data_IF_775936306516
#
_entry.id   IF_775936306516
#
_cell.length_a   1.000
_cell.length_b   1.000
_cell.length_c   1.000
_cell.angle_alpha   90.00
_cell.angle_beta   90.00
_cell.angle_gamma   90.00
#
_symmetry.space_group_name_H-M   'P 1'
#
loop_
_entity.id
_entity.type
_entity.pdbx_description
1 polymer ?
#
# COMPACT_ATOMS: atom_id res chain seq x y z
N UNK A 1 -17.04 5.21 18.20
CA UNK A 1 -15.60 4.31 17.96
C UNK A 1 -15.31 3.16 19.08
N UNK A 2 -14.97 2.43 19.30
CA UNK A 2 -13.76 2.05 20.98
C UNK A 2 -12.26 1.96 20.32
N UNK A 3 -11.32 1.59 21.14
CA UNK A 3 -10.21 1.15 21.18
C UNK A 3 -9.69 0.13 20.22
N UNK A 4 -10.11 -1.02 20.44
CA UNK A 4 -10.19 -2.32 19.92
C UNK A 4 -9.86 -2.15 18.47
N UNK A 5 -11.34 -1.83 18.03
CA UNK A 5 -11.36 -1.33 16.25
C UNK A 5 -10.43 -0.96 16.05
N UNK A 6 -10.11 0.63 16.25
CA UNK A 6 -9.24 1.25 15.98
C UNK A 6 -7.45 0.60 15.70
N UNK A 7 -7.58 -0.15 17.08
CA UNK A 7 -6.52 -0.82 17.21
C UNK A 7 -5.82 -1.64 16.09
N UNK A 8 -7.25 -2.52 15.86
CA UNK A 8 -7.39 -3.48 14.30
C UNK A 8 -7.24 -3.14 13.22
N UNK A 9 -8.35 -1.76 12.64
CA UNK A 9 -7.93 -1.49 11.71
C UNK A 9 -6.21 -0.98 11.50
N UNK A 10 -6.01 -0.23 12.46
CA UNK A 10 -4.38 0.19 12.25
C UNK A 10 -3.20 -0.79 12.15
N UNK A 11 -3.75 -1.69 12.68
CA UNK A 11 -3.15 -2.98 12.56
C UNK A 11 -3.20 -3.63 10.98
N UNK A 12 -4.27 -4.12 10.71
CA UNK A 12 -4.79 -4.23 9.51
C UNK A 12 -3.60 -3.77 8.46
N UNK A 13 -3.84 -2.00 7.94
CA UNK A 13 -3.33 -1.62 7.21
C UNK A 13 -1.47 -1.57 7.32
N UNK A 14 -1.15 -1.30 8.89
CA UNK A 14 0.70 -1.73 8.73
C UNK A 14 1.02 -3.00 8.17
N UNK A 15 -0.20 -4.26 8.65
CA UNK A 15 0.30 -5.55 8.48
C UNK A 15 -0.07 -5.13 6.06
N UNK A 16 -0.37 -4.83 5.70
CA UNK A 16 -1.09 -4.34 4.54
C UNK A 16 0.23 -3.90 3.64
N UNK A 17 0.46 -2.71 4.72
CA UNK A 17 1.69 -1.68 3.74
C UNK A 17 2.99 -2.49 4.00
N UNK A 18 3.52 -3.62 4.89
CA UNK A 18 4.44 -3.95 5.15
C UNK A 18 4.49 -5.49 3.89
N UNK A 19 3.11 -6.11 3.81
CA UNK A 19 3.55 -7.09 2.66
C UNK A 19 3.19 -6.38 0.98
N UNK A 20 3.14 -5.40 1.05
CA UNK A 20 3.26 -4.28 -0.28
C UNK A 20 4.63 -3.84 -0.62
N UNK A 21 5.11 -3.36 0.44
CA UNK A 21 6.68 -2.70 0.75
C UNK A 21 8.00 -4.45 0.12
N UNK A 22 7.63 -5.38 1.00
CA UNK A 22 8.07 -6.20 0.75
C UNK A 22 7.41 -7.17 -0.69
N UNK A 23 6.71 -6.42 -1.41
CA UNK A 23 6.41 -7.18 -2.81
C UNK A 23 7.17 -6.32 -3.80
N UNK A 24 6.89 -5.02 -3.40
CA UNK A 24 7.80 -4.14 -4.51
C UNK A 24 9.09 -3.95 -3.89
N UNK A 25 9.97 -4.23 -3.22
CA UNK A 25 11.55 -4.84 -3.09
C UNK A 25 11.77 -6.22 -3.32
N UNK A 26 10.84 -7.07 -3.74
CA UNK A 26 11.55 -8.35 -4.22
C UNK A 26 11.34 -7.74 -5.74
N UNK A 27 10.46 -7.45 -6.44
CA UNK A 27 10.38 -6.88 -7.40
C UNK A 27 11.67 -6.00 -7.78
N UNK A 28 11.81 -5.16 -7.33
CA UNK A 28 13.06 -3.89 -7.24
C UNK A 28 14.13 -4.46 -7.22
N UNK A 29 14.31 -5.88 -6.71
CA UNK A 29 15.37 -6.48 -6.99
C UNK A 29 15.83 -7.08 -8.10
N UNK A 30 14.86 -7.86 -8.76
CA UNK A 30 14.65 -8.45 -10.23
C UNK A 30 14.80 -7.40 -11.28
N UNK A 31 15.22 -6.09 -11.16
CA UNK A 31 15.42 -4.93 -12.18
C UNK A 31 16.58 -4.45 -12.23
N UNK A 32 17.60 -4.45 -13.46
CA UNK A 32 18.41 -3.76 -13.20
C UNK A 32 18.73 -1.92 -13.17
N UNK A 33 17.40 -1.60 -12.98
CA UNK A 33 16.64 0.31 -12.59
C UNK A 33 15.36 -0.39 -11.71
N UNK A 34 15.41 -0.07 -10.46
CA UNK A 34 14.22 0.38 -10.60
C UNK A 34 13.60 1.37 -10.62
N UNK A 35 12.36 1.67 -11.09
CA UNK A 35 11.93 2.95 -11.33
C UNK A 35 11.79 3.53 -10.60
N UNK A 36 11.95 5.05 -10.04
CA UNK A 36 12.05 5.88 -9.08
C UNK A 36 10.63 5.56 -8.35
N UNK A 37 9.42 5.63 -8.74
CA UNK A 37 7.94 5.10 -8.37
C UNK A 37 8.36 4.23 -7.55
N UNK A 38 8.65 2.77 -7.94
CA UNK A 38 8.66 1.90 -6.75
C UNK A 38 9.69 2.37 -5.58
N UNK A 39 10.82 2.63 -5.96
CA UNK A 39 11.68 3.26 -4.61
C UNK A 39 10.64 4.27 -3.65
N UNK A 40 10.57 5.44 -4.57
CA UNK A 40 9.04 6.38 -3.30
C UNK A 40 8.09 5.33 -3.18
N UNK A 41 7.32 4.68 -3.55
CA UNK A 41 6.20 3.77 -2.88
C UNK A 41 6.49 3.37 -1.56
N UNK A 42 7.56 2.52 -1.53
CA UNK A 42 8.57 2.20 -0.73
C UNK A 42 8.63 2.72 0.36
N UNK A 43 8.99 4.13 -0.08
CA UNK A 43 9.65 5.01 1.08
C UNK A 43 8.29 5.80 1.91
N UNK A 44 7.23 5.71 0.70
CA UNK A 44 5.92 6.35 1.75
C UNK A 44 5.57 5.46 2.48
N UNK A 45 5.46 4.33 1.76
CA UNK A 45 4.72 3.24 2.50
C UNK A 45 5.39 2.89 4.16
N UNK A 46 6.65 2.83 4.03
CA UNK A 46 7.42 3.05 5.26
C UNK A 46 6.80 4.10 6.09
N UNK A 47 6.99 5.57 5.63
CA UNK A 47 6.41 6.55 6.62
C UNK A 47 4.87 6.19 6.92
N UNK A 48 3.53 5.72 6.41
CA UNK A 48 3.01 5.33 6.13
C UNK A 48 2.38 4.48 7.93
N UNK A 49 3.39 3.63 7.81
CA UNK A 49 3.41 2.30 9.10
C UNK A 49 4.30 2.47 10.10
N UNK A 50 5.55 3.91 9.82
CA UNK A 50 5.84 4.32 11.47
C UNK A 50 4.92 5.14 11.87
N UNK A 51 3.85 5.66 11.07
CA UNK A 51 2.77 6.97 11.60
C UNK A 51 1.72 6.08 12.37
N UNK A 52 1.82 4.81 11.81
CA UNK A 52 0.47 3.93 12.29
C UNK A 52 1.04 3.36 13.35
N UNK A 53 2.27 2.73 13.70
CA UNK A 53 3.24 2.15 14.79
C UNK A 53 3.38 3.10 15.87
N UNK A 54 3.15 4.84 15.83
CA UNK A 54 3.07 5.46 16.68
C UNK A 54 1.77 5.44 16.99
N UNK A 55 0.55 5.47 16.31
CA UNK A 55 -0.98 5.38 16.74
C UNK A 55 -1.58 4.19 17.50
N UNK A 56 -0.62 2.78 17.26
CA UNK A 56 -1.05 1.67 17.78
C UNK A 56 -0.10 1.56 19.48
N UNK A 57 1.04 2.56 19.33
CA UNK A 57 1.70 2.49 20.55
C UNK A 57 0.60 3.28 21.48
N UNK A 58 0.00 5.01 20.95
CA UNK A 58 -0.46 5.68 21.89
C UNK A 58 -1.94 4.46 22.26
N UNK A 59 -2.42 3.91 21.33
CA UNK A 59 -4.01 3.12 21.37
C UNK A 59 -3.67 1.93 22.90
N UNK A 60 -2.54 1.32 22.39
CA UNK A 60 -1.94 0.16 23.49
C UNK A 60 -1.44 1.14 25.15
N UNK A 61 -1.15 2.25 24.95
CA UNK A 61 -0.77 2.48 26.26
C UNK A 61 -1.82 3.90 26.95
N UNK A 62 -3.16 3.85 25.87
CA UNK A 62 -4.18 5.04 26.79
C UNK A 62 -5.74 3.94 26.37
N UNK A 63 -5.54 2.77 25.84
CA UNK A 63 -6.71 2.29 25.08
C UNK A 63 -7.94 3.22 25.57
N UNK A 64 -9.38 3.07 25.71
CA UNK A 64 -10.27 3.89 25.46
C UNK A 64 -9.65 5.23 26.15
N UNK A 65 -9.12 5.78 27.09
CA UNK A 65 -8.78 7.01 27.10
C UNK A 65 -8.29 8.24 26.01
N UNK A 66 -7.40 6.92 25.20
CA UNK A 66 -7.22 7.39 23.63
C UNK A 66 -8.45 7.93 22.56
N UNK A 67 -9.17 7.25 22.76
CA UNK A 67 -10.22 7.34 21.92
C UNK A 67 -11.47 8.32 22.38
N UNK A 68 -11.44 8.50 23.70
CA UNK A 68 -12.15 9.48 24.34
C UNK A 68 -11.38 11.08 23.93
N UNK A 69 -10.32 11.01 24.00
CA UNK A 69 -9.24 12.09 23.77
C UNK A 69 -9.79 12.31 21.89
N UNK A 70 -9.43 11.59 21.02
CA UNK A 70 -10.28 11.51 19.89
C UNK A 70 -11.31 12.30 20.10
N UNK A 71 -12.14 12.07 19.88
CA UNK A 71 -13.58 12.31 20.56
C UNK A 71 -14.17 13.68 20.65
N UNK A 72 -13.21 14.12 22.34
CA UNK A 72 -13.13 15.17 22.27
C UNK A 72 -12.48 16.27 21.07
N UNK A 73 -12.41 16.21 20.31
CA UNK A 73 -11.55 17.09 19.44
C UNK A 73 -12.50 16.83 18.00
N UNK A 74 -13.22 18.10 18.46
CA UNK A 74 -14.25 17.74 17.16
C UNK A 74 -13.25 17.51 15.63
N UNK A 75 -14.21 17.03 15.18
CA UNK A 75 -13.62 16.17 13.56
C UNK A 75 -12.38 15.61 13.47
N UNK A 76 -11.68 14.86 14.89
CA UNK A 76 -10.40 14.70 14.65
C UNK A 76 -10.57 12.52 14.26
N UNK A 77 -11.85 12.09 14.71
CA UNK A 77 -12.44 10.86 14.52
C UNK A 77 -12.71 10.90 13.30
N UNK A 78 -13.10 11.58 12.74
CA UNK A 78 -13.52 11.71 11.28
C UNK A 78 -12.31 11.39 10.56
N UNK A 79 -11.57 12.74 10.88
CA UNK A 79 -10.21 12.55 9.97
C UNK A 79 -9.36 11.36 10.22
N UNK A 80 -9.24 11.10 10.90
CA UNK A 80 -8.33 9.34 11.13
C UNK A 80 -9.37 8.29 10.66
N UNK A 81 -10.90 7.93 11.10
CA UNK A 81 -11.12 7.34 9.85
C UNK A 81 -11.00 7.40 8.43
N UNK A 82 -11.12 8.67 7.74
CA UNK A 82 -11.22 8.70 6.50
C UNK A 82 -9.83 8.24 6.13
N UNK A 83 -8.72 8.73 6.78
CA UNK A 83 -7.22 8.58 6.49
C UNK A 83 -6.99 7.28 6.28
N UNK A 84 -7.62 6.36 7.43
CA UNK A 84 -7.47 5.02 7.03
C UNK A 84 -8.04 4.24 6.24
N UNK A 85 -9.12 4.14 6.23
CA UNK A 85 -9.86 4.34 4.51
C UNK A 85 -9.05 4.12 3.72
N UNK A 86 -8.74 5.84 3.42
CA UNK A 86 -7.52 6.27 2.32
C UNK A 86 -6.46 5.23 2.58
N UNK A 87 -5.80 4.73 3.17
CA UNK A 87 -4.74 3.64 3.30
C UNK A 87 -5.24 2.83 2.48
N UNK A 88 -6.18 2.08 3.47
CA UNK A 88 -6.59 0.68 2.89
C UNK A 88 -7.18 0.61 1.73
N UNK A 89 -7.73 1.62 0.55
CA UNK A 89 -8.21 1.82 -0.30
C UNK A 89 -6.83 1.88 -1.21
N UNK A 90 -5.52 2.83 -0.97
CA UNK A 90 -4.03 2.77 -1.62
C UNK A 90 -3.76 1.46 -1.72
N UNK A 91 -3.38 0.96 -0.43
CA UNK A 91 -2.65 -0.48 -0.33
C UNK A 91 -3.61 -1.45 -1.02
N UNK A 92 -4.86 -2.00 -1.02
CA UNK A 92 -5.38 -2.76 -2.12
C UNK A 92 -5.43 -2.51 -3.17
N UNK A 93 -5.34 -0.94 -3.79
CA UNK A 93 -5.03 -1.10 -5.18
C UNK A 93 -3.50 -1.03 -5.64
N UNK A 94 -3.00 -1.11 -4.86
CA UNK A 94 -1.62 -2.18 -4.91
C UNK A 94 -1.24 -2.85 -4.92
N UNK A 95 -2.29 -3.22 -4.05
CA UNK A 95 -1.63 -4.97 -4.15
C UNK A 95 -2.16 -5.66 -5.28
N UNK A 96 -2.98 -5.11 -5.60
CA UNK A 96 -4.35 -5.48 -7.32
C UNK A 96 -2.89 -5.21 -8.44
N UNK A 97 -2.39 -3.87 -8.57
CA UNK A 97 -1.30 -3.49 -9.36
C UNK A 97 0.11 -4.88 -9.64
N UNK A 98 0.32 -4.75 -8.33
CA UNK A 98 1.57 -5.80 -7.96
C UNK A 98 1.55 -7.34 -8.74
N UNK A 99 0.29 -7.57 -8.08
CA UNK A 99 -0.40 -9.13 -8.69
C UNK A 99 -0.69 -9.24 -10.39
N UNK A 100 -0.89 -8.31 -10.66
CA UNK A 100 -0.97 -7.82 -12.12
C UNK A 100 0.92 -8.12 -12.86
N UNK A 101 2.04 -7.04 -11.92
CA UNK A 101 3.10 -7.30 -12.63
C UNK A 101 3.16 -8.50 -12.40
N UNK A 102 3.47 -9.50 -11.51
CA UNK A 102 3.67 -10.65 -11.27
C UNK A 102 3.34 -11.85 -12.29
N UNK A 103 2.25 -11.65 -12.44
CA UNK A 103 1.29 -12.32 -13.80
C UNK A 103 1.77 -12.07 -14.90
N UNK A 104 2.29 -10.88 -15.29
CA UNK A 104 2.85 -10.18 -16.61
C UNK A 104 4.02 -10.65 -16.51
N UNK A 105 5.00 -11.03 -15.40
CA UNK A 105 6.26 -11.04 -15.27
C UNK A 105 7.04 -12.93 -15.65
N UNK A 106 5.68 -13.63 -15.19
CA UNK A 106 5.12 -15.00 -15.57
C UNK A 106 5.00 -15.62 -16.83
N UNK A 107 3.86 -14.65 -17.11
CA UNK A 107 3.50 -15.00 -19.09
C UNK A 107 4.62 -14.76 -19.80
N UNK A 108 5.55 -13.74 -19.38
CA UNK A 108 6.44 -13.48 -20.36
C UNK A 108 7.94 -14.20 -19.75
N UNK A 109 8.23 -15.32 -20.74
CA UNK A 109 9.42 -15.99 -20.30
C UNK A 109 10.58 -14.71 -20.41
N UNK A 110 12.06 -15.09 -20.26
CA UNK A 110 13.04 -14.50 -20.16
C UNK A 110 13.16 -13.44 -21.35
N UNK A 111 13.11 -11.78 -21.34
CA UNK A 111 13.05 -10.94 -22.41
C UNK A 111 13.92 -11.08 -23.48
N UNK A 112 13.91 -12.05 -23.96
CA UNK A 112 15.08 -11.02 -25.39
C UNK A 112 14.65 -10.65 -26.15
N UNK A 113 14.75 -9.34 -25.77
CA UNK A 113 14.25 -8.52 -26.77
C UNK A 113 14.71 -8.20 -28.29
N UNK A 114 13.87 -9.44 -29.03
CA UNK A 114 13.75 -9.01 -29.98
C UNK A 114 12.54 -8.27 -30.76
N UNK A 115 12.85 -7.02 -31.41
CA UNK A 115 11.56 -6.18 -31.77
C UNK A 115 10.91 -6.77 -32.94
N UNK A 116 10.10 -7.42 -32.79
CA UNK A 116 9.48 -8.04 -34.48
C UNK A 116 8.13 -7.97 -34.03
N UNK A 117 7.45 -6.88 -33.73
CA UNK A 117 6.07 -6.98 -33.64
C UNK A 117 5.66 -6.32 -35.11
N UNK A 118 5.20 -7.87 -35.81
CA UNK A 118 4.51 -7.05 -37.47
C UNK A 118 3.56 -6.11 -37.06
N UNK A 119 3.26 -4.96 -37.82
CA UNK A 119 2.11 -4.24 -37.86
C UNK A 119 1.12 -4.69 -38.07
N UNK A 120 -0.21 -4.61 -36.98
CA UNK A 120 -1.60 -5.13 -37.05
C UNK A 120 -1.88 -4.35 -38.53
N UNK A 121 -2.26 -5.19 -38.96
CA UNK A 121 -3.44 -4.85 -40.76
C UNK A 121 -4.43 -4.17 -40.24
N UNK A 122 -4.66 -3.20 -40.30
CA UNK A 122 -5.49 -2.12 -39.82
C UNK A 122 -7.09 -2.56 -41.26
N UNK A 123 -7.63 -3.32 -40.74
CA UNK A 123 -8.78 -2.87 -42.28
C UNK A 123 -9.70 -2.37 -41.31
N UNK A 124 -9.87 -0.90 -42.38
CA UNK A 124 -10.67 -0.12 -42.33
C UNK A 124 -11.97 -0.94 -42.97
N UNK A 125 -13.13 -0.06 -43.36
CA UNK A 125 -14.19 -0.50 -43.76
C UNK A 125 -14.86 0.00 -44.79
#
# INVERSE_FOLDING_TARGET
MNSVSIASATVGVSATALKITKALNDFRSKYRQPSMTVSAICSESAIINASLSQVQSLIFREGDAFVRKLEERQGLCTTFDIALTGCELLFSSLEEEISDLRAALSADGPWTGNTDRKPLAMKRP
#
